data_IF_912539466497
#
_entry.id   IF_912539466497
#
_cell.length_a   1.000
_cell.length_b   1.000
_cell.length_c   1.000
_cell.angle_alpha   90.00
_cell.angle_beta   90.00
_cell.angle_gamma   90.00
#
_symmetry.space_group_name_H-M   'P 1'
#
loop_
_entity.id
_entity.type
_entity.pdbx_description
1 polymer ?
#
# COMPACT_ATOMS: atom_id res chain seq x y z
N UNK A 1 38.57 -11.25 20.97
CA UNK A 1 37.40 -11.18 20.90
C UNK A 1 36.91 -10.27 19.75
N UNK A 2 37.10 -10.86 18.08
CA UNK A 2 36.50 -9.56 17.57
C UNK A 2 35.08 -9.42 17.05
N UNK A 3 34.84 -7.71 17.38
CA UNK A 3 33.74 -8.17 16.96
C UNK A 3 33.33 -7.89 15.65
N UNK A 4 32.69 -8.53 15.05
CA UNK A 4 32.40 -8.36 13.59
C UNK A 4 31.43 -7.14 13.07
N UNK A 5 32.16 -6.08 12.23
CA UNK A 5 31.50 -5.12 12.16
C UNK A 5 30.29 -5.45 10.71
N UNK A 6 29.42 -5.79 11.33
CA UNK A 6 28.11 -5.88 10.17
C UNK A 6 28.18 -4.44 9.66
N UNK A 7 28.50 -4.73 8.17
CA UNK A 7 28.58 -3.79 7.17
C UNK A 7 27.11 -3.94 6.32
N UNK A 8 25.98 -3.15 6.15
CA UNK A 8 25.04 -3.36 5.05
C UNK A 8 26.06 -3.60 3.85
N UNK A 9 25.93 -4.87 3.47
CA UNK A 9 26.64 -4.94 2.06
C UNK A 9 26.26 -4.67 0.34
N UNK A 10 24.47 -4.60 0.34
CA UNK A 10 23.92 -4.28 -0.54
C UNK A 10 22.33 -2.97 0.28
N UNK A 11 22.53 -2.04 -0.41
CA UNK A 11 20.71 -1.15 -0.78
C UNK A 11 20.39 -1.59 -2.48
N UNK A 12 20.90 -2.46 -2.96
CA UNK A 12 20.63 -3.11 -4.85
C UNK A 12 19.37 -4.27 -4.44
N UNK A 13 18.01 -3.34 -4.82
CA UNK A 13 17.31 -4.66 -5.19
C UNK A 13 17.66 -5.54 -6.17
N UNK A 14 17.28 -6.73 -5.77
CA UNK A 14 18.06 -7.67 -6.75
C UNK A 14 16.18 -8.20 -6.94
N UNK A 15 15.73 -8.08 -8.81
CA UNK A 15 15.11 -8.33 -9.35
C UNK A 15 14.75 -10.37 -9.03
N UNK A 16 13.54 -9.94 -8.22
CA UNK A 16 12.91 -11.46 -8.01
C UNK A 16 12.34 -11.73 -9.07
N UNK A 17 13.03 -13.11 -9.82
CA UNK A 17 12.53 -13.72 -11.01
C UNK A 17 11.29 -14.73 -10.48
N UNK A 18 10.11 -14.38 -11.10
CA UNK A 18 9.02 -14.80 -10.34
C UNK A 18 8.88 -16.15 -11.14
N UNK A 19 8.43 -17.53 -10.01
CA UNK A 19 8.34 -18.64 -10.59
C UNK A 19 6.76 -19.33 -11.59
N UNK A 20 6.89 -19.95 -12.07
CA UNK A 20 5.67 -19.80 -13.17
C UNK A 20 4.13 -20.14 -11.94
N UNK A 21 3.89 -20.82 -10.82
CA UNK A 21 2.86 -21.08 -9.99
C UNK A 21 2.70 -19.06 -9.96
N UNK A 22 3.66 -18.34 -9.62
CA UNK A 22 3.80 -16.54 -9.01
C UNK A 22 3.19 -15.90 -10.25
N UNK A 23 3.64 -16.32 -11.43
CA UNK A 23 2.87 -15.53 -12.54
C UNK A 23 1.41 -16.16 -12.86
N UNK A 24 1.33 -17.47 -12.94
CA UNK A 24 0.15 -17.81 -12.87
C UNK A 24 -1.03 -17.29 -11.96
N UNK A 25 -0.46 -17.19 -10.68
CA UNK A 25 -1.38 -16.32 -9.55
C UNK A 25 -1.55 -15.06 -9.75
N UNK A 26 -0.55 -14.38 -10.43
CA UNK A 26 -0.74 -12.90 -10.67
C UNK A 26 -1.54 -12.80 -11.84
N UNK A 27 -1.80 -13.52 -13.31
CA UNK A 27 -2.95 -13.73 -13.64
C UNK A 27 -3.84 -13.84 -13.16
N UNK A 28 -4.18 -15.26 -12.31
CA UNK A 28 -5.63 -15.06 -11.65
C UNK A 28 -6.22 -14.21 -11.05
N UNK A 29 -5.53 -13.45 -10.29
CA UNK A 29 -6.13 -12.22 -9.15
C UNK A 29 -6.14 -11.02 -10.25
N UNK A 30 -5.04 -10.79 -11.31
CA UNK A 30 -5.71 -10.12 -12.41
C UNK A 30 -6.95 -9.79 -12.39
N UNK A 31 -6.97 -11.24 -13.32
CA UNK A 31 -8.42 -11.54 -13.96
C UNK A 31 -9.70 -11.25 -12.69
N UNK A 32 -9.44 -11.57 -11.66
CA UNK A 32 -10.35 -11.58 -10.59
C UNK A 32 -10.42 -9.82 -9.98
N UNK A 33 -9.22 -8.98 -10.28
CA UNK A 33 -9.44 -7.69 -9.66
C UNK A 33 -10.09 -7.11 -10.92
N UNK A 34 -9.63 -7.15 -12.12
CA UNK A 34 -11.05 -6.99 -13.13
C UNK A 34 -12.52 -6.96 -13.24
N UNK A 35 -12.81 -8.07 -13.18
CA UNK A 35 -14.08 -9.06 -12.86
C UNK A 35 -14.52 -8.27 -11.81
N UNK A 36 -14.01 -8.36 -10.42
CA UNK A 36 -15.25 -8.24 -9.11
C UNK A 36 -14.60 -6.57 -8.68
N UNK A 37 -14.08 -5.90 -9.15
CA UNK A 37 -13.38 -4.51 -8.26
C UNK A 37 -13.61 -3.47 -9.22
N UNK A 38 -14.11 -3.43 -10.36
CA UNK A 38 -14.47 -2.30 -11.08
C UNK A 38 -14.07 -0.65 -10.76
N UNK A 39 -13.13 -0.09 -10.33
CA UNK A 39 -13.22 0.52 -9.93
C UNK A 39 -13.84 2.11 -10.65
N UNK A 40 -14.74 2.16 -9.89
CA UNK A 40 -15.94 3.29 -10.16
C UNK A 40 -14.93 4.86 -9.72
N UNK A 41 -14.97 5.38 -10.59
CA UNK A 41 -14.38 7.02 -10.18
C UNK A 41 -14.66 8.24 -9.17
N UNK A 42 -14.05 8.43 -8.86
CA UNK A 42 -14.38 9.21 -7.27
C UNK A 42 -14.68 8.86 -5.74
N UNK A 43 -14.09 7.17 -5.39
CA UNK A 43 -14.19 7.20 -4.37
C UNK A 43 -12.58 6.23 -3.77
N UNK A 44 -11.39 7.03 -4.24
CA UNK A 44 -10.11 6.15 -4.09
C UNK A 44 -9.79 6.99 -2.67
N UNK A 45 -8.97 6.13 -1.55
CA UNK A 45 -8.80 6.37 -0.32
C UNK A 45 -7.09 5.79 -0.70
N UNK A 46 -5.95 7.15 -0.40
CA UNK A 46 -5.06 6.52 -0.01
C UNK A 46 -4.62 6.62 1.39
N UNK A 47 -4.11 5.48 1.94
CA UNK A 47 -3.79 5.80 3.47
C UNK A 47 -2.53 6.25 3.21
N UNK A 48 -1.82 6.82 4.11
CA UNK A 48 -0.57 7.40 4.36
C UNK A 48 -0.28 6.84 5.80
N UNK A 49 0.73 5.85 6.33
CA UNK A 49 1.64 5.77 7.82
C UNK A 49 1.97 6.03 7.77
N UNK A 50 3.01 6.93 8.29
CA UNK A 50 4.33 7.54 8.13
C UNK A 50 4.87 7.21 9.84
N UNK A 51 6.02 6.18 9.40
CA UNK A 51 6.37 5.87 10.61
C UNK A 51 7.93 6.35 11.27
N UNK A 52 8.05 6.13 13.35
CA UNK A 52 9.22 6.90 13.50
C UNK A 52 10.43 6.24 12.61
N UNK A 53 11.08 6.87 12.63
CA UNK A 53 12.59 6.38 12.12
C UNK A 53 13.00 5.57 12.97
N UNK A 54 13.82 4.44 12.51
CA UNK A 54 14.38 3.46 13.18
C UNK A 54 13.39 2.09 13.36
N UNK A 55 11.99 2.61 12.92
CA UNK A 55 11.25 1.40 13.25
C UNK A 55 10.55 0.65 11.75
N UNK A 56 11.08 -0.52 11.63
CA UNK A 56 10.64 -1.23 10.26
C UNK A 56 9.17 -1.72 10.57
N UNK A 57 8.50 -1.66 9.79
CA UNK A 57 7.15 -1.98 9.78
C UNK A 57 6.63 -3.64 10.73
N UNK A 58 7.65 -4.52 10.49
CA UNK A 58 7.94 -5.28 11.32
C UNK A 58 8.27 -5.59 12.32
N UNK A 59 8.93 -4.47 12.76
CA UNK A 59 9.87 -4.44 13.95
C UNK A 59 8.33 -3.84 14.83
N UNK A 60 7.88 -2.48 14.78
CA UNK A 60 6.64 -1.76 15.40
C UNK A 60 5.65 -3.14 15.28
N UNK A 61 5.00 -3.64 14.61
CA UNK A 61 4.09 -5.03 15.02
C UNK A 61 4.88 -5.93 16.31
N UNK A 62 5.94 -5.71 16.21
CA UNK A 62 5.85 -7.04 17.52
C UNK A 62 6.08 -5.87 18.85
N UNK A 63 6.43 -4.65 18.98
CA UNK A 63 7.13 -3.78 19.71
C UNK A 63 5.55 -3.64 21.18
N UNK A 64 4.28 -2.61 20.15
CA UNK A 64 3.65 -1.99 20.67
C UNK A 64 2.43 -1.76 20.23
N UNK A 65 1.62 -2.30 19.42
CA UNK A 65 0.09 -2.43 18.80
C UNK A 65 -0.19 -3.42 18.57
N UNK A 66 -1.46 -3.45 19.07
CA UNK A 66 -2.57 -5.20 18.47
C UNK A 66 -1.89 -5.38 17.02
N UNK A 67 -2.31 -6.04 16.44
CA UNK A 67 -1.82 -6.32 14.96
C UNK A 67 -2.99 -5.50 14.12
N UNK A 68 -4.20 -5.20 14.42
CA UNK A 68 -5.18 -4.24 13.81
C UNK A 68 -5.19 -2.78 14.19
N UNK A 69 -3.59 -2.06 14.41
CA UNK A 69 -3.60 -0.71 15.26
C UNK A 69 -3.36 -0.21 14.12
N UNK A 70 -2.54 -0.76 12.85
CA UNK A 70 -2.63 0.03 11.38
C UNK A 70 -3.61 0.25 10.65
N UNK A 71 -4.91 -0.51 10.79
CA UNK A 71 -5.81 -0.61 9.97
C UNK A 71 -7.45 0.58 10.71
N UNK A 72 -6.94 0.54 12.34
CA UNK A 72 -8.25 1.17 13.23
C UNK A 72 -8.37 2.71 12.81
N UNK A 73 -7.01 3.18 12.88
CA UNK A 73 -7.20 5.05 12.54
C UNK A 73 -7.85 5.25 10.95
N UNK A 74 -7.26 4.29 9.80
CA UNK A 74 -7.96 4.50 8.56
C UNK A 74 -9.67 4.36 8.85
N UNK A 75 -9.93 3.40 9.55
CA UNK A 75 -11.13 2.72 9.06
C UNK A 75 -12.14 3.64 9.94
N UNK A 76 -11.64 4.65 11.08
CA UNK A 76 -12.09 6.33 11.55
C UNK A 76 -12.32 7.04 10.98
N UNK A 77 -11.48 7.48 9.60
CA UNK A 77 -11.08 8.70 9.44
C UNK A 77 -12.05 8.25 8.11
N UNK A 78 -12.58 6.83 7.27
CA UNK A 78 -13.30 7.21 6.37
C UNK A 78 -14.47 7.50 6.69
N UNK A 79 -14.75 6.33 8.28
CA UNK A 79 -16.49 7.01 8.26
C UNK A 79 -16.67 8.24 8.73
N UNK A 80 -15.76 8.87 8.82
CA UNK A 80 -15.45 10.41 9.27
C UNK A 80 -15.67 11.33 7.81
N UNK A 81 -15.05 10.56 7.05
CA UNK A 81 -15.47 11.08 5.77
C UNK A 81 -17.11 10.91 5.04
N UNK A 82 -16.85 9.54 4.92
CA UNK A 82 -18.32 8.94 4.40
C UNK A 82 -19.26 8.83 5.60
N UNK A 83 -20.00 9.93 5.79
CA UNK A 83 -20.75 9.62 7.25
C UNK A 83 -22.36 9.06 6.96
N UNK A 84 -22.60 8.92 5.51
CA UNK A 84 -23.81 8.07 5.06
C UNK A 84 -23.24 6.66 4.96
N UNK A 85 -22.42 6.28 3.77
CA UNK A 85 -22.26 4.97 3.68
C UNK A 85 -21.46 4.33 4.62
N UNK A 86 -20.73 4.53 5.25
CA UNK A 86 -19.25 4.77 6.23
C UNK A 86 -17.93 3.15 5.55
N UNK A 87 -18.14 2.32 6.45
CA UNK A 87 -17.21 1.69 5.34
C UNK A 87 -17.58 0.49 4.42
N UNK A 88 -19.06 0.93 3.79
CA UNK A 88 -19.64 0.05 3.12
C UNK A 88 -19.18 0.17 1.60
N UNK A 89 -18.83 -0.86 0.76
CA UNK A 89 -18.59 -0.46 -0.23
C UNK A 89 -17.14 -0.13 -0.59
N UNK A 90 -16.31 0.07 0.91
CA UNK A 90 -15.00 -0.30 0.69
C UNK A 90 -14.24 -0.79 0.07
N UNK A 91 -13.48 -0.71 -1.18
CA UNK A 91 -12.24 -1.75 -1.58
C UNK A 91 -10.90 -1.29 -0.89
N UNK A 92 -10.48 -1.81 -0.35
CA UNK A 92 -8.99 -1.77 0.69
C UNK A 92 -8.11 -2.56 -0.56
N UNK A 93 -6.95 -1.79 -1.42
CA UNK A 93 -5.74 -2.86 -1.66
C UNK A 93 -4.60 -2.06 -0.98
N UNK A 94 -3.84 -3.65 -0.89
CA UNK A 94 -2.54 -3.36 -0.01
C UNK A 94 -1.56 -4.39 -0.56
N UNK A 95 -0.27 -4.01 0.05
CA UNK A 95 0.80 -5.14 -0.85
C UNK A 95 0.60 -6.46 0.40
N UNK A 96 1.11 -7.14 0.35
CA UNK A 96 1.69 -8.42 0.41
C UNK A 96 2.78 -8.64 1.88
N UNK A 97 2.97 -7.01 2.71
CA UNK A 97 3.82 -7.17 3.76
C UNK A 97 3.09 -7.82 4.90
N UNK A 98 3.77 -8.53 5.29
CA UNK A 98 3.93 -9.31 6.87
C UNK A 98 3.09 -8.55 7.57
N UNK A 99 2.96 -7.30 8.48
CA UNK A 99 1.86 -7.16 9.00
C UNK A 99 0.18 -7.25 8.33
N UNK A 100 0.37 -6.94 7.01
CA UNK A 100 -0.68 -6.55 6.04
C UNK A 100 -1.58 -8.23 5.87
N UNK A 101 -0.71 -8.84 5.79
CA UNK A 101 -1.19 -10.37 5.80
C UNK A 101 -1.46 -11.07 7.27
N UNK A 102 -1.56 -10.34 8.41
CA UNK A 102 -1.84 -10.84 9.25
C UNK A 102 -3.73 -11.08 9.79
N UNK A 103 -4.11 -12.36 10.22
CA UNK A 103 -5.48 -12.81 10.67
C UNK A 103 -6.12 -11.72 11.54
N UNK A 104 -5.63 -11.12 12.23
CA UNK A 104 -6.09 -9.92 12.86
C UNK A 104 -6.38 -8.37 11.97
N UNK A 105 -5.45 -8.53 11.04
CA UNK A 105 -5.75 -7.09 10.63
C UNK A 105 -7.07 -7.12 9.20
N UNK A 106 -6.97 -8.84 8.97
CA UNK A 106 -7.85 -9.31 7.69
C UNK A 106 -9.13 -9.05 9.00
N UNK A 107 -9.54 -10.05 9.84
CA UNK A 107 -10.39 -10.25 10.55
C UNK A 107 -11.24 -8.85 10.51
N UNK A 108 -10.04 -7.87 11.28
CA UNK A 108 -10.70 -6.42 11.57
C UNK A 108 -11.24 -5.63 10.48
N UNK A 109 -10.62 -5.81 9.42
CA UNK A 109 -11.50 -5.29 8.22
C UNK A 109 -12.57 -5.82 7.08
N UNK A 110 -12.40 -6.94 7.50
CA UNK A 110 -13.95 -7.78 7.04
C UNK A 110 -15.03 -7.67 8.10
N UNK A 111 -14.80 -7.47 9.33
CA UNK A 111 -15.79 -7.28 10.44
C UNK A 111 -16.19 -5.78 10.24
N UNK A 112 -15.57 -4.95 9.57
CA UNK A 112 -15.65 -3.37 9.42
C UNK A 112 -16.29 -3.52 8.19
N UNK A 113 -16.72 -4.50 7.42
CA UNK A 113 -17.32 -4.44 5.80
C UNK A 113 -16.48 -3.97 4.91
N UNK A 114 -15.19 -3.86 5.30
CA UNK A 114 -14.49 -3.49 3.73
C UNK A 114 -13.62 -4.71 3.21
N UNK A 115 -14.09 -4.75 1.30
CA UNK A 115 -13.86 -5.49 0.94
C UNK A 115 -11.74 -5.32 0.40
N UNK A 116 -11.00 -6.59 0.98
CA UNK A 116 -9.91 -6.46 0.75
C UNK A 116 -9.95 -7.05 -0.44
N UNK A 117 -9.06 -6.41 -1.60
CA UNK A 117 -8.72 -6.79 -2.72
C UNK A 117 -7.57 -7.33 -3.20
N UNK A 118 -7.58 -8.71 -3.35
CA UNK A 118 -6.45 -9.41 -3.38
C UNK A 118 -5.09 -8.89 -4.11
N UNK A 119 -4.01 -9.62 -3.58
CA UNK A 119 -2.52 -8.32 -4.03
C UNK A 119 -2.01 -9.51 -4.39
N UNK A 120 -1.31 -10.06 -5.70
CA UNK A 120 -0.07 -10.91 -5.52
C UNK A 120 0.89 -10.86 -5.45
N UNK A 121 1.85 -11.98 -5.18
CA UNK A 121 3.32 -11.95 -4.03
C UNK A 121 4.18 -10.60 -5.22
N UNK A 122 5.22 -10.17 -4.61
CA UNK A 122 6.28 -9.76 -5.48
C UNK A 122 5.57 -8.60 -6.64
N UNK A 123 4.56 -8.16 -6.35
CA UNK A 123 4.03 -7.48 -7.73
C UNK A 123 3.94 -6.02 -7.32
N UNK A 124 5.22 -5.36 -7.30
CA UNK A 124 5.29 -3.61 -6.77
C UNK A 124 4.50 -2.88 -8.00
N UNK A 125 4.60 -3.80 -9.48
CA UNK A 125 3.84 -3.10 -10.58
C UNK A 125 2.27 -3.00 -10.92
N UNK A 126 2.24 -3.89 -9.57
CA UNK A 126 0.28 -3.56 -9.41
C UNK A 126 0.20 -2.77 -8.30
N UNK A 127 0.88 -2.30 -7.10
CA UNK A 127 0.45 -1.40 -6.03
C UNK A 127 0.72 0.28 -6.54
N UNK A 128 -0.53 0.73 -6.62
CA UNK A 128 -0.05 2.51 -6.84
C UNK A 128 0.61 3.24 -5.96
N UNK A 129 0.78 2.59 -4.69
CA UNK A 129 1.94 3.42 -4.12
C UNK A 129 3.27 3.25 -3.71
N UNK A 130 3.40 1.85 -4.53
CA UNK A 130 5.33 1.57 -5.55
C UNK A 130 5.52 2.18 -6.89
N UNK A 131 4.74 2.13 -7.63
CA UNK A 131 5.41 2.54 -9.15
C UNK A 131 4.82 3.94 -9.11
N UNK A 132 3.89 4.51 -8.18
CA UNK A 132 3.75 6.29 -8.27
C UNK A 132 3.72 6.81 -7.13
N UNK A 133 2.90 6.69 -5.57
CA UNK A 133 3.25 7.56 -4.74
C UNK A 133 4.53 7.78 -4.44
N UNK A 134 5.67 6.66 -3.80
CA UNK A 134 6.60 6.66 -3.32
C UNK A 134 7.68 7.52 -4.27
N UNK A 135 7.53 7.52 -5.45
CA UNK A 135 8.55 8.29 -6.61
C UNK A 135 7.81 10.13 -6.47
N UNK A 136 6.27 10.32 -6.47
CA UNK A 136 5.78 11.30 -6.46
C UNK A 136 6.77 12.21 -5.37
N UNK A 137 6.24 11.40 -4.31
CA UNK A 137 6.89 12.17 -3.41
C UNK A 137 8.15 12.24 -2.93
N UNK A 138 9.08 11.58 -3.63
CA UNK A 138 10.53 11.80 -3.88
C UNK A 138 10.96 13.00 -4.69
N UNK A 139 10.22 13.03 -5.60
CA UNK A 139 10.38 13.96 -6.46
C UNK A 139 9.91 15.61 -6.03
N UNK A 140 8.88 15.77 -5.33
CA UNK A 140 8.55 16.67 -4.99
C UNK A 140 8.78 17.33 -3.35
N UNK A 141 9.41 16.39 -2.52
CA UNK A 141 10.02 16.48 -1.35
C UNK A 141 11.53 17.09 -0.97
N UNK A 142 11.60 18.15 -0.53
CA UNK A 142 12.93 18.60 -0.38
C UNK A 142 13.44 18.01 1.10
N UNK A 143 14.74 17.82 1.24
CA UNK A 143 15.23 17.62 2.41
C UNK A 143 14.37 18.92 3.82
N UNK A 144 14.27 17.77 4.83
CA UNK A 144 13.79 18.54 5.77
C UNK A 144 14.77 18.27 7.10
N UNK A 145 14.77 18.92 8.30
CA UNK A 145 15.52 18.80 8.93
C UNK A 145 15.48 17.94 10.21
N UNK A 146 14.14 17.18 10.17
CA UNK A 146 13.71 16.85 11.25
C UNK A 146 12.66 15.66 10.59
N UNK A 147 12.40 14.73 11.56
CA UNK A 147 11.11 13.55 11.64
C UNK A 147 9.58 14.54 12.09
N UNK A 148 9.37 15.59 12.31
CA UNK A 148 8.18 16.20 12.95
C UNK A 148 8.10 17.36 11.30
N UNK A 149 9.01 17.60 11.14
CA UNK A 149 9.73 18.65 9.83
C UNK A 149 8.85 18.09 8.47
N UNK A 150 9.49 16.11 8.79
CA UNK A 150 9.06 15.69 7.67
C UNK A 150 7.65 15.29 7.50
N UNK A 151 7.08 14.89 8.41
CA UNK A 151 5.65 14.57 8.55
C UNK A 151 4.78 15.55 8.01
N UNK A 152 5.14 16.60 8.13
CA UNK A 152 4.15 17.87 7.97
C UNK A 152 4.58 17.99 6.30
N UNK A 153 6.11 17.89 6.01
CA UNK A 153 5.80 18.44 4.87
C UNK A 153 5.57 17.34 3.34
N UNK A 154 5.31 15.64 3.91
CA UNK A 154 4.98 14.95 3.15
C UNK A 154 3.00 14.89 3.49
N UNK A 155 2.68 15.38 4.62
CA UNK A 155 0.89 15.55 4.49
C UNK A 155 0.86 16.74 3.76
N UNK A 156 1.43 17.36 4.11
CA UNK A 156 1.43 18.82 2.87
C UNK A 156 0.93 18.70 1.39
N UNK A 157 1.86 17.44 0.97
CA UNK A 157 2.54 17.67 -0.75
C UNK A 157 1.10 16.48 -0.90
N UNK A 158 0.92 15.70 -0.07
CA UNK A 158 -0.19 14.71 -0.27
C UNK A 158 -1.59 15.72 -0.44
N UNK A 159 -1.73 16.14 0.39
CA UNK A 159 -3.14 16.50 0.65
C UNK A 159 -3.19 17.93 -1.19
N UNK A 160 -2.14 18.38 -1.35
CA UNK A 160 -2.26 18.98 -2.52
C UNK A 160 -2.25 18.49 -3.54
N UNK A 161 -1.81 16.93 -4.01
CA UNK A 161 -1.91 16.42 -4.59
C UNK A 161 -3.18 16.35 -5.58
N UNK A 162 -3.58 17.20 -6.50
CA UNK A 162 -5.01 17.07 -7.58
C UNK A 162 -5.77 16.05 -7.76
N UNK A 163 -6.83 15.77 -7.50
CA UNK A 163 -7.81 15.04 -7.82
C UNK A 163 -7.27 13.68 -9.15
N UNK A 164 -7.17 14.76 -10.20
CA UNK A 164 -7.33 14.59 -11.71
C UNK A 164 -5.72 13.37 -11.51
N UNK A 165 -4.67 13.59 -10.67
CA UNK A 165 -2.88 13.38 -10.47
C UNK A 165 -3.52 11.96 -9.55
N UNK A 166 -4.50 11.82 -8.64
CA UNK A 166 -4.24 10.66 -8.21
C UNK A 166 -5.19 10.06 -8.44
N UNK A 167 -6.08 9.89 -9.49
CA UNK A 167 -7.09 9.28 -10.49
C UNK A 167 -5.88 8.34 -11.54
N UNK A 168 -5.09 9.29 -12.39
CA UNK A 168 -3.91 8.73 -12.90
C UNK A 168 -3.79 6.89 -12.82
N UNK A 169 -2.93 7.09 -11.39
CA UNK A 169 -2.40 5.48 -11.22
C UNK A 169 -3.16 4.45 -10.70
N UNK A 170 -4.83 4.92 -10.68
CA UNK A 170 -5.70 3.97 -10.78
C UNK A 170 -6.03 3.85 -12.20
N UNK A 171 -6.02 4.44 -13.08
CA UNK A 171 -6.61 3.66 -14.40
C UNK A 171 -5.46 3.22 -14.99
N UNK A 172 -4.09 3.30 -14.45
CA UNK A 172 -3.24 3.02 -15.13
C UNK A 172 -2.72 1.52 -14.13
N UNK A 173 -3.48 1.11 -13.25
CA UNK A 173 -3.61 -0.04 -12.25
C UNK A 173 -3.65 -1.08 -12.98
N UNK A 174 -5.22 -0.58 -13.82
CA UNK A 174 -6.11 -1.10 -14.65
C UNK A 174 -5.43 -1.77 -16.26
N UNK A 175 -5.21 -0.49 -16.83
CA UNK A 175 -4.08 -1.06 -17.60
C UNK A 175 -2.97 -2.40 -17.56
N UNK A 176 -2.12 -2.00 -16.41
CA UNK A 176 -1.48 -2.74 -15.88
C UNK A 176 -2.07 -4.43 -15.48
N UNK A 177 -2.94 -4.54 -14.81
CA UNK A 177 -3.94 -5.78 -14.95
C UNK A 177 -3.99 -6.10 -16.13
N UNK A 178 -4.17 -5.69 -17.11
CA UNK A 178 -4.65 -5.91 -18.50
C UNK A 178 -3.56 -6.73 -19.47
N UNK A 179 -2.36 -5.82 -19.07
CA UNK A 179 -1.17 -6.08 -19.23
C UNK A 179 -0.41 -7.32 -19.03
N UNK A 180 -0.74 -7.81 -17.07
CA UNK A 180 -0.25 -9.04 -17.08
C UNK A 180 -1.10 -9.76 -17.24
N UNK A 181 -2.39 -9.63 -17.53
CA UNK A 181 -3.12 -11.10 -18.38
C UNK A 181 -2.05 -11.11 -19.74
N UNK A 182 -1.79 -10.09 -20.45
CA UNK A 182 -1.69 -10.30 -22.35
C UNK A 182 -0.22 -10.98 -22.61
N UNK A 183 0.60 -10.25 -21.19
CA UNK A 183 1.95 -10.85 -21.32
C UNK A 183 2.35 -11.99 -20.84
N UNK A 184 1.28 -13.66 -20.46
CA UNK A 184 1.42 -15.00 -20.16
C UNK A 184 0.32 -15.57 -20.75
#
# INVERSE_FOLDING_TARGET
MYKLKNEKVTSRWIPHQLNDEQNQERVRLCRENLANFVMVPGDYVILLQMMRRGFTIGRFITSQQTKPGLAKPAVKEIRKQRKSNGTKGIKWLRDNASPHRHSDVINYLTQEGINIIPHPPYSRDLAPCDYWLNDYIKQNLTDQPDEKSLAHAVSKLIKNIPEEEFKKPFDKLLERMELCINNH
#
